data_IF_757098944380
#
_entry.id   IF_757098944380
#
_cell.length_a   1.000
_cell.length_b   1.000
_cell.length_c   1.000
_cell.angle_alpha   90.00
_cell.angle_beta   90.00
_cell.angle_gamma   90.00
#
_symmetry.space_group_name_H-M   'P 1'
#
loop_
_entity.id
_entity.type
_entity.pdbx_description
1 polymer ?
#
# COMPACT_ATOMS: atom_id res chain seq x y z
N UNK A 1 3.52 10.53 -12.22
CA UNK A 1 3.82 9.62 -12.69
C UNK A 1 3.57 8.43 -12.16
N UNK A 2 3.29 7.24 -13.35
CA UNK A 2 2.59 5.90 -12.55
C UNK A 2 3.81 4.86 -12.33
N UNK A 3 3.73 4.25 -10.90
CA UNK A 3 4.66 2.68 -10.89
C UNK A 3 3.30 1.84 -10.82
N UNK A 4 3.47 1.21 -11.74
CA UNK A 4 2.20 -0.18 -12.00
C UNK A 4 3.34 -0.93 -11.56
N UNK A 5 5.10 -1.64 -11.49
CA UNK A 5 5.43 -2.44 -10.72
C UNK A 5 5.46 -2.58 -9.75
N UNK A 6 4.97 -1.03 -8.36
CA UNK A 6 5.38 -1.02 -6.95
C UNK A 6 4.98 -1.84 -5.75
N UNK A 7 4.00 -3.14 -6.22
CA UNK A 7 3.10 -4.26 -5.58
C UNK A 7 4.51 -5.46 -5.72
N UNK A 8 5.13 -5.73 -7.26
CA UNK A 8 6.06 -6.67 -7.26
C UNK A 8 7.23 -6.47 -6.35
N UNK A 9 7.70 -5.06 -6.82
CA UNK A 9 9.36 -4.64 -5.85
C UNK A 9 8.93 -4.81 -4.19
N UNK A 10 7.53 -4.45 -3.73
CA UNK A 10 7.32 -4.27 -2.55
C UNK A 10 7.33 -5.70 -1.84
N UNK A 11 6.52 -6.70 -2.89
CA UNK A 11 6.72 -8.34 -2.09
C UNK A 11 8.52 -8.40 -2.44
N UNK A 12 9.25 -8.36 -3.30
CA UNK A 12 10.75 -8.67 -3.29
C UNK A 12 11.41 -7.95 -1.39
N UNK A 13 11.09 -6.36 -1.78
CA UNK A 13 11.56 -6.20 -0.79
C UNK A 13 11.27 -6.83 0.78
N UNK A 14 9.72 -7.05 1.20
CA UNK A 14 9.23 -8.10 2.25
C UNK A 14 9.89 -9.20 2.42
N UNK A 15 9.96 -9.63 1.20
CA UNK A 15 10.60 -11.11 1.70
C UNK A 15 12.25 -11.30 1.87
N UNK A 16 13.03 -9.90 1.89
CA UNK A 16 14.60 -10.31 2.04
C UNK A 16 14.58 -10.60 3.83
N UNK A 17 15.16 -11.58 3.62
CA UNK A 17 15.73 -12.01 5.30
C UNK A 17 16.23 -10.76 5.88
N UNK A 18 16.57 -9.98 5.68
CA UNK A 18 16.54 -8.53 6.57
C UNK A 18 15.96 -7.80 6.88
N UNK A 19 14.35 -8.18 6.53
CA UNK A 19 13.45 -7.24 6.55
C UNK A 19 13.37 -7.41 8.01
N UNK A 20 12.94 -6.73 8.99
CA UNK A 20 12.27 -7.08 10.30
C UNK A 20 11.17 -6.64 10.81
N UNK A 21 10.30 -6.38 9.77
CA UNK A 21 8.76 -5.67 9.81
C UNK A 21 8.52 -4.40 10.59
N UNK A 22 9.48 -3.24 9.57
CA UNK A 22 9.45 -2.25 10.02
C UNK A 22 7.89 -1.44 9.59
N UNK A 23 7.35 -0.73 10.39
CA UNK A 23 6.63 0.26 9.80
C UNK A 23 6.79 0.70 8.56
N UNK A 24 5.60 0.69 7.40
CA UNK A 24 5.26 1.41 6.95
C UNK A 24 4.39 2.90 6.53
N UNK A 25 4.88 3.41 6.61
CA UNK A 25 3.83 5.07 6.69
C UNK A 25 3.48 5.10 5.03
N UNK A 26 2.05 5.11 4.89
CA UNK A 26 1.53 4.94 3.50
C UNK A 26 0.97 7.01 3.38
N UNK A 27 1.35 7.60 2.33
CA UNK A 27 0.30 8.68 2.22
C UNK A 27 0.73 10.07 3.30
N UNK A 28 2.28 9.78 3.63
CA UNK A 28 2.83 11.05 3.98
C UNK A 28 3.73 12.06 3.19
N UNK A 29 3.83 11.84 2.09
CA UNK A 29 4.31 13.11 1.14
C UNK A 29 2.78 13.43 0.08
N UNK A 30 2.43 12.66 -0.44
CA UNK A 30 1.03 12.95 -1.09
C UNK A 30 0.25 11.83 -0.53
N UNK A 31 -0.88 12.02 -1.18
CA UNK A 31 -2.44 11.29 -0.83
C UNK A 31 -1.88 9.94 -1.63
N UNK A 32 -2.01 8.82 -1.02
CA UNK A 32 -2.28 7.50 -1.94
C UNK A 32 -3.57 7.72 -2.90
N UNK A 33 -4.42 8.06 -2.45
CA UNK A 33 -6.03 7.59 -3.73
C UNK A 33 -5.93 8.63 -3.92
N UNK A 34 -4.91 9.44 -5.09
CA UNK A 34 -5.28 10.13 -6.50
C UNK A 34 -6.19 9.55 -7.39
N UNK A 35 -6.84 10.38 -8.24
CA UNK A 35 -7.66 10.19 -8.89
C UNK A 35 -6.85 9.15 -9.98
N UNK A 36 -6.33 9.01 -10.26
CA UNK A 36 -5.15 7.88 -11.07
C UNK A 36 -5.38 6.47 -10.41
N UNK A 37 -5.91 6.94 -9.13
CA UNK A 37 -6.10 4.75 -8.32
C UNK A 37 -7.51 4.08 -8.28
N UNK A 38 -8.75 5.06 -8.55
CA UNK A 38 -9.10 4.62 -9.72
C UNK A 38 -9.80 3.64 -10.27
N UNK A 39 -8.33 3.99 -11.37
CA UNK A 39 -7.95 2.80 -13.02
C UNK A 39 -6.98 2.15 -12.27
N UNK A 40 -5.92 2.41 -11.51
CA UNK A 40 -4.88 1.27 -11.63
C UNK A 40 -4.48 0.68 -10.51
N UNK A 41 -5.30 0.81 -9.06
CA UNK A 41 -5.80 0.10 -7.67
C UNK A 41 -4.49 -0.43 -7.54
N UNK A 42 -3.15 0.48 -7.28
CA UNK A 42 -1.61 0.75 -7.02
C UNK A 42 -1.75 0.46 -5.29
N UNK A 43 -2.30 1.19 -4.50
CA UNK A 43 -2.49 1.58 -3.07
C UNK A 43 -3.19 0.10 -2.80
N UNK A 44 -4.59 -0.55 -3.05
CA UNK A 44 -5.08 -1.60 -3.10
C UNK A 44 -4.25 -2.87 -3.27
N UNK A 45 -3.04 -2.85 -4.43
CA UNK A 45 -2.02 -3.88 -4.08
C UNK A 45 -1.07 -4.03 -3.61
N UNK A 46 -0.63 -2.80 -2.99
CA UNK A 46 0.51 -2.23 -1.42
C UNK A 46 -0.25 -2.99 -0.68
N UNK A 47 -1.48 -2.50 -0.31
CA UNK A 47 -2.22 -3.21 1.16
C UNK A 47 -2.57 -4.52 1.05
N UNK A 48 -2.89 -4.79 -0.26
CA UNK A 48 -2.78 -6.62 -0.18
C UNK A 48 -1.30 -7.29 0.27
N UNK A 49 -0.40 -6.19 -0.73
CA UNK A 49 0.64 -7.14 -0.14
C UNK A 49 1.38 -7.28 1.24
N UNK A 50 0.73 -5.67 2.00
CA UNK A 50 1.11 -5.45 3.12
C UNK A 50 0.48 -6.92 4.24
N UNK A 51 -0.88 -6.93 4.12
CA UNK A 51 -1.91 -7.81 4.39
C UNK A 51 -1.22 -9.64 4.30
N UNK A 52 -0.52 -9.56 3.27
CA UNK A 52 -0.17 -10.97 2.96
C UNK A 52 0.91 -11.29 3.59
N UNK A 53 2.05 -10.34 3.66
CA UNK A 53 3.79 -10.39 4.30
C UNK A 53 2.88 -10.19 5.83
N UNK A 54 1.99 -9.33 6.50
CA UNK A 54 1.48 -9.06 8.02
C UNK A 54 2.54 -8.24 8.22
N UNK A 55 2.80 -7.29 7.43
CA UNK A 55 3.70 -6.01 8.02
C UNK A 55 2.86 -5.20 8.57
N UNK A 56 3.52 -4.32 9.42
CA UNK A 56 2.36 -3.50 10.18
C UNK A 56 2.66 -1.80 9.14
N UNK A 57 1.51 -1.09 8.91
CA UNK A 57 1.33 -0.11 8.38
C UNK A 57 0.52 1.29 9.17
N UNK A 58 0.57 2.28 8.98
CA UNK A 58 0.15 3.14 9.00
C UNK A 58 -0.61 3.95 7.72
N UNK A 59 -1.71 4.15 7.33
CA UNK A 59 -2.24 4.82 5.95
C UNK A 59 -3.11 6.20 6.15
N UNK A 60 -2.48 7.49 5.88
CA UNK A 60 -3.21 8.59 6.33
C UNK A 60 -3.43 9.45 4.60
N UNK A 61 -5.08 9.58 4.36
CA UNK A 61 -5.72 9.95 3.45
C UNK A 61 -6.97 10.96 4.34
N UNK A 62 -6.90 11.52 2.84
CA UNK A 62 -8.45 12.37 2.98
C UNK A 62 -9.56 12.27 2.18
N UNK A 63 -9.06 10.90 0.88
CA UNK A 63 -9.90 10.50 0.23
C UNK A 63 -11.34 9.26 0.52
N UNK A 64 -12.04 9.15 0.03
CA UNK A 64 -13.19 8.26 0.56
C UNK A 64 -13.04 7.05 -0.29
N UNK A 65 -12.34 7.21 -1.30
CA UNK A 65 -11.51 5.56 -2.02
C UNK A 65 -11.20 4.70 -1.29
N UNK A 66 -10.98 5.60 -0.12
CA UNK A 66 -10.32 3.99 0.62
C UNK A 66 -11.24 2.95 1.32
N UNK A 67 -12.41 3.05 1.38
CA UNK A 67 -13.84 2.58 2.10
C UNK A 67 -13.70 1.39 0.84
N UNK A 68 -13.05 1.43 -0.10
CA UNK A 68 -13.01 0.34 -0.99
C UNK A 68 -12.38 -0.64 -0.31
N UNK A 69 -11.28 -0.29 0.04
CA UNK A 69 -9.73 -1.02 0.94
C UNK A 69 -10.44 -1.55 2.07
N UNK A 70 -11.18 -1.07 3.00
CA UNK A 70 -11.80 -1.49 4.22
C UNK A 70 -11.51 -2.97 4.49
N UNK A 71 -11.85 -3.88 3.54
CA UNK A 71 -11.57 -5.07 4.22
C UNK A 71 -10.48 -5.57 3.61
N UNK A 72 -9.54 -4.91 3.30
CA UNK A 72 -8.20 -5.12 3.43
C UNK A 72 -7.18 -4.88 4.85
N UNK A 73 -7.93 -3.49 5.22
CA UNK A 73 -7.29 -3.10 6.22
C UNK A 73 -8.39 -3.71 7.66
N UNK A 74 -9.09 -4.59 7.50
CA UNK A 74 -9.61 -5.18 9.04
C UNK A 74 -9.06 -6.22 9.36
#
# INVERSE_FOLDING_TARGET
MVKPNMAEVLRRELARPGWRGERIAVGTATDAYQPAEGRYQLTRRVLAVMRDFRNPLSLITKSTLVLRDAGILA
#
